data_IF_798411129541
#
_entry.id   IF_798411129541
#
_cell.length_a   1.000
_cell.length_b   1.000
_cell.length_c   1.000
_cell.angle_alpha   90.00
_cell.angle_beta   90.00
_cell.angle_gamma   90.00
#
_symmetry.space_group_name_H-M   'P 1'
#
loop_
_entity.id
_entity.type
_entity.pdbx_description
1 polymer ?
#
# COMPACT_ATOMS: atom_id res chain seq x y z
N UNK A 1 -32.72 -4.16 11.37
CA UNK A 1 -31.92 -4.64 11.97
C UNK A 1 -30.61 -3.34 11.87
N UNK A 2 -30.65 -2.84 13.20
CA UNK A 2 -28.96 -2.05 13.20
C UNK A 2 -28.20 -2.40 13.90
N UNK A 3 -27.29 -2.33 12.33
CA UNK A 3 -26.06 -3.30 12.68
C UNK A 3 -25.03 -2.14 13.50
N UNK A 4 -24.02 -2.35 14.49
CA UNK A 4 -23.52 -1.16 15.69
C UNK A 4 -22.33 -1.96 16.14
N UNK A 5 -21.09 -1.38 15.19
CA UNK A 5 -19.83 -1.90 16.07
C UNK A 5 -18.96 -0.53 15.88
N UNK A 6 -18.26 -0.90 16.74
CA UNK A 6 -17.11 0.05 17.43
C UNK A 6 -16.09 -0.20 16.64
N UNK A 7 -15.32 0.31 15.82
CA UNK A 7 -14.36 0.39 15.74
C UNK A 7 -13.20 1.31 15.56
N UNK A 8 -11.98 1.15 14.80
CA UNK A 8 -10.60 1.86 15.22
C UNK A 8 -10.60 2.67 13.55
N UNK A 9 -10.74 3.85 13.74
CA UNK A 9 -10.14 4.37 12.40
C UNK A 9 -9.09 5.50 11.93
N UNK A 10 -8.15 4.98 10.96
CA UNK A 10 -6.57 5.53 10.64
C UNK A 10 -6.51 5.91 9.60
N UNK A 11 -6.30 7.40 9.29
CA UNK A 11 -5.84 7.67 8.06
C UNK A 11 -5.00 8.86 7.85
N UNK A 12 -4.98 8.87 6.11
CA UNK A 12 -4.39 9.66 5.66
C UNK A 12 -5.04 11.72 6.31
N UNK A 13 -4.73 12.50 6.51
CA UNK A 13 -5.45 13.51 6.55
C UNK A 13 -4.51 14.80 5.78
N UNK A 14 -5.38 15.43 4.14
CA UNK A 14 -4.64 16.42 3.66
C UNK A 14 -5.86 17.45 4.42
N UNK A 15 -5.02 18.95 3.91
CA UNK A 15 -5.75 20.10 4.13
C UNK A 15 -6.50 20.28 3.22
N UNK A 16 -7.87 21.07 3.67
CA UNK A 16 -9.01 21.70 2.62
C UNK A 16 -8.21 22.93 1.67
N UNK A 17 -7.11 23.85 2.29
CA UNK A 17 -6.57 24.73 2.26
C UNK A 17 -5.30 25.06 1.64
N UNK A 18 -4.46 26.08 1.03
CA UNK A 18 -3.06 26.02 1.55
C UNK A 18 -2.40 25.85 2.96
N UNK A 19 -2.98 26.49 3.53
CA UNK A 19 -2.49 26.76 5.38
C UNK A 19 -2.40 25.44 5.56
N UNK A 20 -3.72 24.51 5.73
CA UNK A 20 -4.21 23.04 6.12
C UNK A 20 -3.12 22.30 5.31
N UNK A 21 -3.17 22.64 4.02
CA UNK A 21 -2.02 21.58 3.30
C UNK A 21 -0.75 21.48 3.91
N UNK A 22 -0.10 22.32 3.95
CA UNK A 22 1.41 22.62 4.71
C UNK A 22 1.48 22.19 6.18
N UNK A 23 0.44 22.75 6.73
CA UNK A 23 0.10 22.06 8.63
C UNK A 23 0.22 20.99 8.77
N UNK A 24 -0.36 20.21 7.87
CA UNK A 24 -0.34 18.60 7.02
C UNK A 24 0.49 18.07 6.48
N UNK A 25 1.46 18.78 6.41
CA UNK A 25 2.42 18.15 5.15
C UNK A 25 1.94 17.40 4.08
N UNK A 26 0.60 17.72 3.19
CA UNK A 26 -0.11 17.69 2.02
C UNK A 26 0.02 16.03 2.65
N UNK A 27 -0.27 15.70 4.02
CA UNK A 27 -0.60 13.96 4.07
C UNK A 27 -0.31 13.00 3.85
N UNK A 28 1.47 13.47 3.66
CA UNK A 28 2.79 12.51 3.65
C UNK A 28 3.16 12.22 5.05
N UNK A 29 2.95 11.00 5.55
CA UNK A 29 3.31 11.05 6.50
C UNK A 29 4.83 10.89 7.16
N UNK A 30 5.17 11.03 8.43
CA UNK A 30 6.45 11.05 8.81
C UNK A 30 6.79 9.58 9.63
N UNK A 31 7.72 9.22 9.75
CA UNK A 31 8.06 7.52 10.32
C UNK A 31 7.08 7.55 12.11
N UNK A 32 7.16 8.43 12.72
CA UNK A 32 6.22 8.87 14.11
C UNK A 32 4.81 8.83 13.18
N UNK A 33 4.40 8.81 11.91
CA UNK A 33 2.82 8.88 11.59
C UNK A 33 2.58 7.21 11.96
N UNK A 34 3.51 6.93 11.29
CA UNK A 34 3.39 4.64 10.70
C UNK A 34 2.94 4.41 12.50
N UNK A 35 4.06 4.88 12.96
CA UNK A 35 4.54 3.94 14.31
C UNK A 35 2.89 4.76 15.35
N UNK A 36 2.19 6.10 15.10
CA UNK A 36 1.24 6.01 15.91
C UNK A 36 0.10 5.27 15.13
N UNK A 37 0.37 5.02 13.87
CA UNK A 37 -0.98 4.46 13.04
C UNK A 37 -1.06 3.03 13.95
N UNK A 38 0.10 2.27 13.94
CA UNK A 38 0.20 0.90 14.71
C UNK A 38 0.44 0.94 16.18
N UNK A 39 0.88 1.68 16.74
CA UNK A 39 -0.14 2.03 18.11
C UNK A 39 -1.41 1.78 18.36
N UNK A 40 -2.25 2.65 17.37
CA UNK A 40 -3.24 2.68 17.68
C UNK A 40 -4.34 1.00 17.23
N UNK A 41 -3.45 0.51 15.85
CA UNK A 41 -3.99 -0.82 15.46
C UNK A 41 -3.90 -1.36 16.66
N UNK A 42 -2.49 -1.83 17.32
CA UNK A 42 -2.32 -2.91 18.37
C UNK A 42 -3.40 -2.41 19.86
N UNK A 43 -3.95 -0.79 19.88
CA UNK A 43 -4.79 -0.86 20.96
C UNK A 43 -6.16 -1.79 20.55
N UNK A 44 -6.77 -1.41 18.96
CA UNK A 44 -7.90 -2.12 18.14
C UNK A 44 -7.97 -3.65 18.46
N UNK A 45 -6.55 -4.08 18.13
CA UNK A 45 -6.57 -5.96 18.43
C UNK A 45 -6.89 -6.14 19.98
N UNK A 46 -6.09 -5.10 21.18
CA UNK A 46 -6.34 -5.96 22.57
C UNK A 46 -7.74 -5.49 22.65
N UNK A 47 -8.42 -4.53 22.03
CA UNK A 47 -9.96 -4.72 22.22
C UNK A 47 -10.94 -4.98 21.63
N UNK A 48 -10.31 -6.23 20.61
CA UNK A 48 -10.96 -6.71 19.59
C UNK A 48 -12.43 -5.84 18.90
N UNK A 49 -11.49 -4.61 17.84
CA UNK A 49 -11.89 -3.53 17.47
C UNK A 49 -11.33 -3.72 15.92
N UNK A 50 -12.78 -4.03 14.84
CA UNK A 50 -11.75 -3.94 13.36
C UNK A 50 -11.01 -2.58 13.45
N UNK A 51 -10.45 -2.97 12.28
CA UNK A 51 -9.76 -1.80 12.05
C UNK A 51 -10.04 -1.29 10.42
N UNK A 52 -10.16 0.69 10.15
CA UNK A 52 -10.48 0.98 8.90
C UNK A 52 -9.33 1.77 8.52
N UNK A 53 -8.37 1.65 7.72
CA UNK A 53 -7.86 3.14 7.27
C UNK A 53 -8.16 3.27 6.37
N UNK A 54 -7.81 4.71 6.18
CA UNK A 54 -8.51 5.82 5.23
C UNK A 54 -7.12 5.75 4.16
N UNK A 55 -6.77 6.03 2.44
CA UNK A 55 -5.59 6.28 2.31
C UNK A 55 -5.81 7.60 1.70
N UNK A 56 -4.87 8.72 1.56
CA UNK A 56 -4.67 9.55 0.59
C UNK A 56 -3.58 10.26 0.96
N UNK A 57 -2.72 9.90 0.08
CA UNK A 57 -1.44 10.66 0.43
C UNK A 57 -0.65 10.20 -0.82
N UNK A 58 0.38 11.76 -1.15
CA UNK A 58 1.10 11.41 -2.55
C UNK A 58 2.57 10.70 -2.25
N UNK A 59 2.59 10.11 -0.73
CA UNK A 59 3.70 9.39 -0.80
C UNK A 59 4.24 9.49 0.86
N UNK A 60 5.06 8.71 1.54
CA UNK A 60 6.06 8.65 2.42
C UNK A 60 6.59 10.43 2.15
N UNK A 61 6.93 11.19 3.97
CA UNK A 61 7.37 12.26 3.35
C UNK A 61 9.20 11.78 3.13
N UNK A 62 9.72 12.73 1.86
CA UNK A 62 10.98 12.18 1.44
C UNK A 62 11.83 12.93 1.98
N UNK A 63 11.95 13.22 3.39
CA UNK A 63 13.28 14.21 3.67
C UNK A 63 13.80 13.77 4.49
N UNK A 64 15.45 14.06 4.43
CA UNK A 64 16.46 13.73 5.78
C UNK A 64 16.15 13.25 7.38
N UNK A 65 15.40 13.98 7.63
CA UNK A 65 14.73 13.74 8.78
C UNK A 65 14.04 12.58 9.11
N UNK A 66 12.92 12.05 8.02
CA UNK A 66 12.51 11.07 7.70
C UNK A 66 13.50 9.47 7.56
N UNK A 67 14.47 9.65 6.94
CA UNK A 67 15.34 8.89 6.73
C UNK A 67 15.88 8.58 7.94
N UNK A 68 16.66 9.42 8.27
CA UNK A 68 17.05 9.38 10.28
C UNK A 68 16.39 8.92 10.94
N UNK A 69 15.35 9.25 10.98
CA UNK A 69 14.15 8.82 12.04
C UNK A 69 13.59 7.07 11.73
N UNK A 70 14.30 6.81 10.45
CA UNK A 70 13.34 5.20 9.78
C UNK A 70 12.57 5.17 9.13
N UNK A 71 12.32 5.94 8.35
CA UNK A 71 10.96 6.01 7.62
C UNK A 71 10.80 4.41 6.97
N UNK A 72 11.59 3.70 6.60
CA UNK A 72 11.64 2.33 5.72
C UNK A 72 11.23 1.23 6.73
N UNK A 73 12.05 1.77 8.41
CA UNK A 73 11.43 0.68 9.20
C UNK A 73 10.15 0.87 9.65
N UNK A 74 9.64 2.35 9.75
CA UNK A 74 8.28 2.26 10.31
C UNK A 74 7.33 1.60 9.62
N UNK A 75 7.42 1.91 7.75
CA UNK A 75 6.55 1.20 6.97
C UNK A 75 6.97 0.16 6.80
N UNK A 76 8.12 -0.66 7.42
CA UNK A 76 8.13 -2.02 7.10
C UNK A 76 7.26 -3.10 8.10
N UNK A 77 7.89 -2.16 9.50
CA UNK A 77 7.03 -2.98 10.57
C UNK A 77 5.52 -2.72 11.01
N UNK A 78 5.04 -1.72 10.45
CA UNK A 78 3.32 -1.79 10.13
C UNK A 78 2.88 -2.87 9.53
N UNK A 79 3.69 -3.42 7.86
CA UNK A 79 3.18 -4.36 7.08
C UNK A 79 3.57 -5.42 7.54
N UNK A 80 4.60 -5.72 8.30
CA UNK A 80 5.03 -6.98 8.75
C UNK A 80 3.86 -7.15 10.63
N UNK A 81 3.33 -6.33 11.09
CA UNK A 81 2.79 -5.78 12.26
C UNK A 81 0.95 -6.22 11.97
N UNK A 82 0.53 -5.31 10.89
CA UNK A 82 -0.46 -6.07 10.15
C UNK A 82 -0.60 -7.34 9.25
N UNK A 83 -0.18 -7.61 8.91
CA UNK A 83 0.45 -8.98 8.11
C UNK A 83 -0.51 -10.10 9.55
N UNK A 84 0.04 -10.04 10.67
CA UNK A 84 -0.58 -10.76 12.08
C UNK A 84 -1.33 -10.05 12.81
N UNK A 85 -2.04 -9.17 12.62
CA UNK A 85 -3.25 -8.42 12.94
C UNK A 85 -4.48 -9.46 13.30
N UNK A 86 -4.81 -9.95 14.90
CA UNK A 86 -5.74 -11.18 14.88
C UNK A 86 -7.44 -10.25 15.15
N UNK A 87 -7.91 -8.89 13.91
CA UNK A 87 -9.01 -8.34 14.20
C UNK A 87 -9.46 -8.25 12.99
N UNK A 88 -10.35 -7.74 12.28
CA UNK A 88 -10.49 -7.77 10.71
C UNK A 88 -10.00 -5.94 10.39
N UNK A 89 -9.30 -5.81 9.72
CA UNK A 89 -8.83 -4.88 8.82
C UNK A 89 -9.46 -4.74 7.15
N UNK A 90 -10.26 -2.86 7.43
CA UNK A 90 -10.54 -3.13 5.76
C UNK A 90 -9.70 -1.43 5.54
N UNK A 91 -8.63 -1.63 4.48
CA UNK A 91 -8.52 -0.60 3.71
C UNK A 91 -9.25 0.29 2.98
N UNK A 92 -9.14 1.64 2.92
CA UNK A 92 -10.32 2.08 1.75
C UNK A 92 -9.24 3.31 0.72
N UNK A 93 -8.58 3.20 -0.02
CA UNK A 93 -8.01 4.55 -0.88
C UNK A 93 -9.51 5.58 -1.03
N UNK A 94 -8.94 6.59 -0.42
CA UNK A 94 -10.47 7.59 -0.85
C UNK A 94 -9.74 8.58 -1.53
N UNK A 95 -8.26 8.99 -2.29
CA UNK A 95 -8.22 10.09 -3.09
C UNK A 95 -6.58 8.97 -3.50
N UNK A 96 -4.85 10.01 -3.35
CA UNK A 96 -4.11 9.50 -3.73
C UNK A 96 -3.56 8.01 -2.95
N UNK A 97 -3.46 7.18 -3.47
CA UNK A 97 -2.32 6.01 -2.91
C UNK A 97 -0.91 5.62 -3.39
N UNK A 98 0.00 6.43 -2.84
CA UNK A 98 1.55 6.32 -3.67
C UNK A 98 2.27 5.39 -2.61
N UNK A 99 2.70 4.29 -3.69
CA UNK A 99 4.08 3.82 -3.10
C UNK A 99 3.91 3.29 -1.50
N UNK A 100 5.03 3.14 -0.46
CA UNK A 100 5.68 2.85 0.68
C UNK A 100 4.48 4.08 1.70
N UNK A 101 4.60 5.12 1.29
CA UNK A 101 3.60 5.85 2.15
C UNK A 101 1.79 5.58 2.31
N UNK A 102 1.67 4.72 1.06
CA UNK A 102 0.10 4.15 1.25
C UNK A 102 0.15 2.96 1.62
N UNK A 103 0.99 1.72 1.44
CA UNK A 103 0.48 0.55 1.95
C UNK A 103 1.29 0.48 3.23
N UNK A 104 1.91 1.56 3.88
CA UNK A 104 2.37 1.73 5.33
C UNK A 104 0.76 1.28 6.51
N UNK A 105 -0.24 1.76 5.93
CA UNK A 105 -1.59 1.25 6.15
C UNK A 105 -2.36 0.85 6.08
N UNK A 106 -1.49 -0.05 4.38
CA UNK A 106 -2.67 -0.35 3.40
C UNK A 106 -2.76 -1.98 2.89
N UNK A 107 -2.17 -2.65 3.99
CA UNK A 107 -2.48 -4.19 4.29
C UNK A 107 -3.55 -4.47 4.92
N UNK A 108 -4.92 -5.03 4.42
CA UNK A 108 -5.82 -5.56 5.46
C UNK A 108 -6.43 -6.66 4.37
N UNK A 109 -7.36 -7.34 5.07
CA UNK A 109 -8.19 -8.52 4.52
C UNK A 109 -9.40 -7.95 3.34
N UNK A 110 -9.49 -6.29 3.69
CA UNK A 110 -10.19 -6.22 1.95
C UNK A 110 -9.91 -4.45 2.12
N UNK A 111 -9.37 -4.38 0.68
CA UNK A 111 -9.09 -3.09 -0.12
C UNK A 111 -9.86 -2.76 -0.76
N UNK A 112 -10.89 -1.55 -0.47
CA UNK A 112 -11.88 -0.73 -1.36
C UNK A 112 -11.11 0.81 -1.80
N UNK A 113 -11.80 0.85 -2.97
CA UNK A 113 -11.01 2.38 -4.02
C UNK A 113 -12.19 2.92 -4.01
N UNK A 114 -12.32 3.90 -3.76
CA UNK A 114 -13.34 5.34 -4.53
C UNK A 114 -13.14 5.15 -6.34
N UNK A 115 -13.99 5.11 -7.01
CA UNK A 115 -14.25 4.89 -8.03
C UNK A 115 -12.72 5.97 -9.11
N UNK A 116 -12.81 6.84 -8.70
CA UNK A 116 -12.10 8.19 -9.50
C UNK A 116 -10.85 8.21 -8.70
N UNK A 117 -10.26 7.70 -7.30
CA UNK A 117 -8.84 7.23 -6.57
C UNK A 117 -7.71 6.38 -7.90
N UNK A 118 -6.53 6.84 -7.26
CA UNK A 118 -5.62 5.75 -7.69
C UNK A 118 -5.04 5.47 -7.17
N UNK A 119 -4.08 4.31 -7.53
CA UNK A 119 -2.86 3.40 -6.40
C UNK A 119 -1.93 2.86 -7.12
N UNK A 120 -0.57 3.41 -7.05
CA UNK A 120 -0.01 3.11 -7.68
C UNK A 120 1.52 2.83 -6.88
N UNK A 121 2.67 2.35 -7.43
CA UNK A 121 4.23 2.31 -6.36
C UNK A 121 4.86 3.09 -6.77
N UNK A 122 4.75 4.20 -7.60
CA UNK A 122 5.10 5.50 -8.12
C UNK A 122 4.30 6.75 -8.64
N UNK A 123 4.31 7.76 -8.51
CA UNK A 123 3.29 8.35 -8.58
C UNK A 123 4.17 8.70 -10.09
N UNK A 124 2.95 8.75 -11.53
CA UNK A 124 2.82 9.03 -12.53
C UNK A 124 3.80 9.91 -12.99
N UNK A 125 4.03 11.18 -12.37
CA UNK A 125 4.90 12.46 -12.42
C UNK A 125 6.36 12.01 -12.17
N UNK A 126 6.78 11.21 -11.14
CA UNK A 126 8.17 10.34 -10.89
C UNK A 126 8.36 9.39 -11.61
N UNK A 127 7.76 8.93 -12.15
CA UNK A 127 7.62 7.69 -13.06
C UNK A 127 8.11 8.23 -14.35
N UNK A 128 7.26 9.87 -15.15
CA UNK A 128 7.90 10.31 -16.03
C UNK A 128 8.85 10.86 -16.05
N UNK A 129 9.59 11.09 -15.15
CA UNK A 129 10.99 12.01 -14.36
C UNK A 129 12.36 10.50 -14.95
N UNK A 130 11.97 9.47 -14.16
CA UNK A 130 12.81 8.32 -14.26
C UNK A 130 12.72 7.87 -15.79
N UNK A 131 12.14 7.33 -16.19
CA UNK A 131 11.84 6.80 -17.66
C UNK A 131 12.02 7.45 -19.19
N UNK A 132 11.47 8.72 -19.05
CA UNK A 132 11.59 9.77 -20.01
C UNK A 132 12.29 10.50 -19.85
N UNK A 133 13.05 10.96 -18.43
CA UNK A 133 13.78 12.06 -18.63
C UNK A 133 12.96 13.42 -18.65
N UNK A 134 11.72 13.35 -18.32
CA UNK A 134 10.57 14.35 -18.75
C UNK A 134 9.48 14.33 -18.12
N UNK A 135 8.82 15.54 -17.24
CA UNK A 135 7.34 15.91 -16.73
C UNK A 135 6.41 15.36 -17.73
N UNK A 136 6.88 15.81 -18.62
CA UNK A 136 5.66 15.70 -20.13
C UNK A 136 5.09 14.50 -20.45
N UNK A 137 5.71 13.59 -19.89
CA UNK A 137 5.13 12.00 -20.19
C UNK A 137 3.67 11.54 -19.16
N UNK A 138 3.46 12.42 -18.04
CA UNK A 138 2.85 12.19 -16.69
C UNK A 138 1.61 11.32 -17.29
N UNK A 139 1.25 11.25 -18.21
CA UNK A 139 -0.53 11.05 -18.87
C UNK A 139 0.10 9.54 -19.58
N UNK A 140 0.56 9.46 -20.10
CA UNK A 140 1.51 8.14 -20.84
C UNK A 140 1.90 7.43 -19.70
N UNK A 141 2.98 7.60 -18.95
CA UNK A 141 2.71 7.12 -17.37
C UNK A 141 1.93 6.56 -16.97
N UNK A 142 0.68 6.96 -16.49
CA UNK A 142 -0.60 7.00 -15.62
C UNK A 142 -1.29 5.52 -16.75
N UNK A 143 -1.41 5.75 -17.51
CA UNK A 143 -1.77 4.90 -18.79
C UNK A 143 -0.94 3.47 -18.66
N UNK A 144 0.37 3.48 -18.47
CA UNK A 144 0.98 2.06 -18.16
C UNK A 144 1.03 1.64 -17.08
N UNK A 145 0.78 2.76 -16.11
CA UNK A 145 0.69 2.07 -14.49
C UNK A 145 -0.32 1.74 -13.98
N UNK A 146 -1.50 1.27 -14.91
CA UNK A 146 -2.34 0.81 -14.83
C UNK A 146 -3.03 1.26 -13.14
N UNK A 147 -3.27 2.13 -12.72
CA UNK A 147 -3.36 2.78 -11.44
C UNK A 147 -4.86 3.03 -11.05
N UNK A 148 -5.89 2.80 -12.10
CA UNK A 148 -7.31 3.58 -11.87
C UNK A 148 -8.04 1.95 -11.03
N UNK A 149 -9.22 2.43 -10.49
CA UNK A 149 -10.15 1.68 -9.37
C UNK A 149 -10.47 -0.22 -10.55
N UNK A 150 -10.92 0.72 -11.83
CA UNK A 150 -11.16 -0.54 -12.89
C UNK A 150 -9.83 -1.06 -13.34
N UNK A 151 -8.71 -0.91 -13.36
CA UNK A 151 -7.21 -1.50 -13.58
C UNK A 151 -7.09 -2.66 -12.50
N UNK A 152 -7.07 -1.90 -11.44
CA UNK A 152 -6.76 -2.71 -10.61
C UNK A 152 -7.74 -4.12 -9.40
N UNK A 153 -9.06 -4.07 -9.66
CA UNK A 153 -9.94 -4.64 -9.80
C UNK A 153 -9.74 -5.77 -10.12
N UNK A 154 -9.40 -5.84 -11.71
CA UNK A 154 -9.06 -6.82 -12.55
C UNK A 154 -7.35 -7.06 -12.01
N UNK A 155 -6.99 -6.39 -12.00
CA UNK A 155 -5.39 -7.50 -11.42
C UNK A 155 -5.60 -7.64 -10.35
N UNK A 156 -6.56 -8.01 -9.44
CA UNK A 156 -7.01 -8.24 -8.24
C UNK A 156 -6.30 -7.97 -6.98
N UNK A 157 -5.53 -6.90 -7.09
CA UNK A 157 -4.87 -6.01 -6.43
C UNK A 157 -6.01 -5.10 -5.18
N UNK A 158 -7.10 -4.81 -5.45
CA UNK A 158 -8.32 -4.39 -4.53
C UNK A 158 -9.67 -4.97 -5.13
N UNK A 159 -10.54 -5.30 -4.05
CA UNK A 159 -11.51 -6.04 -3.65
C UNK A 159 -13.06 -5.78 -3.83
N UNK A 160 -12.63 -4.40 -3.71
CA UNK A 160 -14.15 -3.83 -4.13
C UNK A 160 -14.13 -2.47 -4.48
N UNK A 161 -14.38 -1.93 -5.83
CA UNK A 161 -14.76 -0.11 -6.40
C UNK A 161 -16.11 0.29 -5.67
N UNK A 162 -15.93 1.44 -4.92
CA UNK A 162 -16.62 2.32 -4.03
C UNK A 162 -17.21 3.62 -5.52
N UNK A 163 -18.28 3.09 -5.53
CA UNK A 163 -19.32 4.29 -6.70
C UNK A 163 -19.25 5.80 -6.49
N UNK A 164 -18.83 7.00 -6.89
CA UNK A 164 -19.11 8.20 -6.63
C UNK A 164 -20.49 8.83 -6.85
N UNK A 165 -20.59 10.06 -6.61
CA UNK A 165 -21.75 10.81 -6.95
C UNK A 165 -21.12 10.93 -8.97
N UNK A 166 -21.84 11.54 -9.72
CA UNK A 166 -21.73 12.14 -10.78
C UNK A 166 -20.95 13.00 -10.75
N UNK A 167 -19.69 13.43 -11.34
CA UNK A 167 -18.70 14.54 -11.47
C UNK A 167 -17.58 14.49 -9.93
N UNK A 168 -17.91 13.14 -9.43
CA UNK A 168 -16.70 12.78 -8.49
C UNK A 168 -16.98 12.76 -6.85
N UNK A 169 -16.40 12.87 -5.89
CA UNK A 169 -16.66 12.56 -4.56
C UNK A 169 -16.98 14.16 -3.87
N UNK A 170 -16.07 14.95 -4.54
CA UNK A 170 -16.44 16.23 -3.95
C UNK A 170 -17.59 17.22 -4.18
N UNK A 171 -18.40 16.15 -5.17
CA UNK A 171 -19.81 17.11 -5.48
C UNK A 171 -20.88 16.70 -4.86
N UNK A 172 -20.86 15.59 -4.14
CA UNK A 172 -21.56 15.58 -2.40
C UNK A 172 -20.82 14.38 -2.08
N UNK A 173 -20.06 14.87 -0.36
CA UNK A 173 -19.31 14.43 0.37
C UNK A 173 -20.39 13.16 1.28
N UNK A 174 -21.67 13.80 1.15
CA UNK A 174 -22.21 12.98 2.10
C UNK A 174 -22.70 11.90 1.62
N UNK A 175 -23.29 12.24 0.17
CA UNK A 175 -23.36 10.60 -0.91
C UNK A 175 -22.55 9.75 -0.38
N UNK A 176 -21.63 10.42 -0.98
CA UNK A 176 -19.89 9.26 -1.10
C UNK A 176 -19.71 8.65 0.44
N UNK A 177 -20.02 9.53 1.82
CA UNK A 177 -19.76 8.29 2.72
C UNK A 177 -20.91 7.56 3.08
N UNK A 178 -22.16 8.45 2.41
CA UNK A 178 -22.95 7.16 2.91
C UNK A 178 -23.05 5.44 2.04
N UNK A 179 -22.50 5.94 0.91
CA UNK A 179 -22.29 5.00 -0.03
C UNK A 179 -21.17 4.01 0.46
N UNK A 180 -19.68 4.63 1.03
CA UNK A 180 -18.66 4.14 1.81
C UNK A 180 -18.97 3.15 2.73
N UNK A 181 -20.04 4.08 3.52
CA UNK A 181 -20.26 2.99 5.07
C UNK A 181 -21.40 1.81 5.01
N UNK A 182 -21.97 2.27 3.67
CA UNK A 182 -23.17 0.96 3.28
C UNK A 182 -22.19 -0.17 3.16
N UNK A 183 -21.23 -0.14 2.08
CA UNK A 183 -20.44 -1.13 2.15
C UNK A 183 -19.18 -1.34 3.06
N UNK A 184 -18.78 -0.04 3.61
CA UNK A 184 -18.61 -1.11 5.06
C UNK A 184 -18.53 -1.55 6.15
N UNK A 185 -20.42 -2.09 6.46
CA UNK A 185 -21.80 -2.67 7.16
C UNK A 185 -21.02 -3.58 6.83
N UNK A 186 -21.26 -3.75 5.10
CA UNK A 186 -21.32 -4.91 4.39
C UNK A 186 -19.93 -5.97 4.08
N UNK A 187 -18.53 -5.36 4.77
CA UNK A 187 -17.68 -6.29 4.57
C UNK A 187 -17.77 -6.29 6.05
N UNK A 188 -17.87 -5.43 6.93
CA UNK A 188 -17.44 -5.73 8.49
C UNK A 188 -18.59 -7.47 8.98
N UNK A 189 -20.21 -7.02 8.43
CA UNK A 189 -20.80 -8.03 8.50
C UNK A 189 -20.04 -9.42 8.15
N UNK A 190 -19.39 -9.27 7.01
CA UNK A 190 -18.52 -11.08 6.29
C UNK A 190 -17.71 -11.26 7.59
N UNK A 191 -16.76 -10.25 7.44
CA UNK A 191 -15.15 -10.55 8.65
C UNK A 191 -15.57 -10.67 10.10
N UNK A 192 -16.93 -10.30 10.82
CA UNK A 192 -16.98 -10.21 11.97
C UNK A 192 -16.65 -11.59 12.42
N UNK A 193 -17.75 -12.51 11.81
CA UNK A 193 -17.73 -13.66 12.24
C UNK A 193 -16.44 -14.92 12.04
N UNK A 194 -15.36 -14.16 11.12
CA UNK A 194 -14.34 -14.96 10.81
C UNK A 194 -13.52 -14.88 12.15
N UNK A 195 -12.71 -16.18 11.79
CA UNK A 195 -12.24 -16.67 13.61
C UNK A 195 -10.47 -15.89 13.46
N UNK A 196 -9.58 -15.39 14.40
CA UNK A 196 -8.42 -14.67 13.72
C UNK A 196 -7.76 -15.37 13.66
N UNK A 197 -7.55 -16.84 13.77
CA UNK A 197 -6.04 -17.13 13.07
C UNK A 197 -6.54 -17.56 11.80
N UNK A 198 -7.71 -17.72 11.61
CA UNK A 198 -8.11 -17.54 9.87
C UNK A 198 -8.05 -16.16 9.20
N UNK A 199 -8.56 -15.05 9.40
CA UNK A 199 -8.04 -13.78 9.23
C UNK A 199 -6.64 -13.39 8.78
N UNK A 200 -5.91 -14.16 9.77
CA UNK A 200 -4.34 -13.67 9.37
C UNK A 200 -4.26 -14.59 8.56
N UNK A 201 -4.67 -16.12 8.32
CA UNK A 201 -4.15 -16.64 7.18
C UNK A 201 -4.53 -16.55 5.75
N UNK A 202 -5.76 -16.00 5.69
CA UNK A 202 -6.02 -15.27 4.94
C UNK A 202 -5.77 -14.12 3.81
N UNK A 203 -5.59 -13.62 4.83
CA UNK A 203 -4.51 -11.95 4.71
C UNK A 203 -3.32 -12.19 4.33
N UNK A 204 -2.76 -13.39 4.38
CA UNK A 204 -0.87 -13.64 4.39
C UNK A 204 -1.46 -14.26 2.93
N UNK A 205 -1.73 -15.00 2.67
CA UNK A 205 -2.47 -15.97 1.41
C UNK A 205 -3.22 -14.72 0.34
N UNK A 206 -3.66 -14.39 0.78
CA UNK A 206 -4.28 -12.58 -0.54
C UNK A 206 -3.06 -12.29 -0.86
N UNK A 207 -2.03 -11.52 0.08
CA UNK A 207 -0.86 -10.87 -0.51
C UNK A 207 0.19 -11.60 -1.00
N UNK A 208 0.32 -13.50 -0.89
CA UNK A 208 1.18 -13.83 -1.48
C UNK A 208 0.94 -14.47 -2.54
N UNK A 209 -0.68 -14.38 -2.95
CA UNK A 209 -0.81 -14.83 -4.48
C UNK A 209 -0.74 -13.34 -5.61
N UNK A 210 -0.73 -12.35 -4.67
CA UNK A 210 0.01 -11.00 -5.64
C UNK A 210 1.18 -11.23 -6.09
N UNK A 211 0.93 -10.96 -7.76
CA UNK A 211 2.36 -11.04 -8.35
C UNK A 211 1.73 -12.62 -9.43
N UNK A 212 2.69 -12.49 -10.65
CA UNK A 212 3.07 -13.53 -11.92
C UNK A 212 3.93 -13.28 -11.79
N UNK A 213 4.96 -14.74 -11.94
CA UNK A 213 6.18 -14.93 -12.22
C UNK A 213 6.39 -15.99 -12.79
N UNK A 214 7.11 -16.26 -13.82
CA UNK A 214 7.71 -17.87 -14.80
C UNK A 214 8.65 -18.40 -13.93
N UNK A 215 9.01 -19.44 -13.28
CA UNK A 215 10.24 -19.84 -13.11
C UNK A 215 10.85 -20.36 -14.04
N UNK A 216 11.89 -19.94 -14.37
CA UNK A 216 12.72 -20.15 -15.30
C UNK A 216 13.59 -21.32 -14.48
N UNK A 217 13.67 -22.60 -15.33
CA UNK A 217 14.51 -23.85 -14.64
C UNK A 217 16.11 -23.47 -14.22
N UNK A 218 16.69 -24.04 -13.50
CA UNK A 218 17.55 -24.27 -12.68
C UNK A 218 18.94 -24.11 -14.22
N UNK A 219 19.60 -22.79 -14.00
CA UNK A 219 20.86 -22.91 -15.30
C UNK A 219 21.61 -23.66 -14.38
N UNK A 220 22.43 -24.68 -15.12
CA UNK A 220 23.00 -25.77 -14.45
C UNK A 220 24.32 -25.01 -14.11
N UNK A 221 25.26 -25.16 -13.20
CA UNK A 221 26.59 -24.46 -12.76
C UNK A 221 27.41 -24.47 -13.68
N UNK A 222 27.53 -23.51 -13.71
CA UNK A 222 28.62 -23.36 -15.22
C UNK A 222 29.79 -24.06 -14.94
N UNK A 223 30.15 -25.17 -16.06
CA UNK A 223 31.43 -25.74 -15.26
C UNK A 223 32.67 -25.18 -15.10
N UNK A 224 33.15 -24.90 -14.29
CA UNK A 224 34.40 -24.90 -13.54
C UNK A 224 35.81 -24.91 -14.39
N UNK A 225 36.30 -24.32 -15.00
CA UNK A 225 37.23 -24.50 -16.16
C UNK A 225 38.54 -25.15 -15.21
N UNK A 226 38.83 -26.20 -15.73
CA UNK A 226 39.58 -27.13 -15.03
C UNK A 226 41.08 -26.04 -14.58
N UNK A 227 41.47 -26.20 -13.53
CA UNK A 227 42.84 -25.02 -13.26
C UNK A 227 43.88 -25.69 -14.39
N UNK A 228 44.49 -24.62 -14.80
CA UNK A 228 45.43 -24.05 -16.11
C UNK A 228 46.55 -24.88 -15.20
N UNK A 229 47.12 -26.11 -15.49
CA UNK A 229 48.62 -26.20 -14.25
C UNK A 229 49.63 -25.07 -14.97
N UNK A 230 50.01 -24.37 -13.37
CA UNK A 230 51.02 -23.74 -13.48
C UNK A 230 52.01 -24.06 -13.95
N UNK A 231 52.84 -23.93 -15.10
CA UNK A 231 54.08 -24.61 -15.09
C UNK A 231 55.36 -24.16 -14.73
N UNK A 232 55.27 -24.80 -13.94
CA UNK A 232 56.78 -24.39 -13.00
C UNK A 232 58.17 -25.19 -13.79
N UNK A 233 58.47 -23.62 -14.15
CA UNK A 233 59.88 -23.58 -13.92
C UNK A 233 60.74 -23.95 -15.58
N UNK A 234 61.25 -22.43 -16.10
CA UNK A 234 63.16 -23.15 -16.48
C UNK A 234 63.68 -21.86 -16.59
N UNK A 235 64.87 -21.63 -15.62
CA UNK A 235 65.57 -20.66 -15.24
C UNK A 235 66.52 -19.93 -16.58
N UNK A 236 66.83 -19.42 -16.60
CA UNK A 236 68.34 -18.85 -16.97
C UNK A 236 68.87 -18.35 -18.51
N UNK A 237 69.81 -16.87 -18.25
CA UNK A 237 70.48 -16.36 -18.95
C UNK A 237 70.25 -15.39 -20.15
N UNK A 238 70.32 -14.01 -20.42
CA UNK A 238 71.28 -13.23 -20.26
C UNK A 238 70.77 -12.01 -19.63
#
# INVERSE_FOLDING_TARGET
EDFSQTVMIIGHQKGRDTKSNVYYNFGMAQPEGYRKALRLMKLAEKFHKPVITLIDTPGAFPGIEAEERGQAEAIAKNLLEMARLKVPIICVIIGEGASGGAIGIGLGDKILMLENAWYSVISPESCSSILWRSWSFKEQAAEALKLTATDLIQHGIIDRIVPEPIGGAHRNPEQTAATLKAMLVEELKKLLPTPADHLVNERIEKFGRMGSYTEVAEVPPVPVAPNVPQSNGVSSVH
#
